data_IF_032757670023
#
_entry.id   IF_032757670023
#
_cell.length_a   1.000
_cell.length_b   1.000
_cell.length_c   1.000
_cell.angle_alpha   90.00
_cell.angle_beta   90.00
_cell.angle_gamma   90.00
#
_symmetry.space_group_name_H-M   'P 1'
#
loop_
_entity.id
_entity.type
_entity.pdbx_description
1 polymer ?
#
# COMPACT_ATOMS: atom_id res chain seq x y z
N UNK A 1 -25.03 7.84 13.26
CA UNK A 1 -24.14 7.87 12.28
C UNK A 1 -24.18 7.05 10.96
N UNK A 2 -23.79 8.25 9.69
CA UNK A 2 -23.33 7.62 8.89
C UNK A 2 -22.48 6.65 8.35
N UNK A 3 -22.53 5.25 7.93
CA UNK A 3 -21.76 4.64 7.35
C UNK A 3 -20.58 5.06 6.98
N UNK A 4 -18.65 4.49 7.13
CA UNK A 4 -18.47 5.16 6.91
C UNK A 4 -17.84 4.75 5.07
N UNK A 5 -18.26 6.00 4.25
CA UNK A 5 -18.11 5.83 2.89
C UNK A 5 -16.93 4.85 1.82
N UNK A 6 -16.16 4.67 2.76
CA UNK A 6 -15.05 3.82 2.20
C UNK A 6 -15.15 2.64 2.04
N UNK A 7 -14.76 1.73 1.28
CA UNK A 7 -14.49 0.31 1.17
C UNK A 7 -12.81 0.35 1.89
N UNK A 8 -13.02 -0.69 2.91
CA UNK A 8 -11.85 -1.54 3.25
C UNK A 8 -11.31 -2.65 2.16
N UNK A 9 -9.82 -2.35 1.78
CA UNK A 9 -9.12 -3.27 0.97
C UNK A 9 -8.09 -3.60 1.36
N UNK A 10 -7.42 -4.95 0.80
CA UNK A 10 -6.49 -5.68 0.87
C UNK A 10 -5.91 -5.30 -0.49
N UNK A 11 -4.52 -4.70 -0.93
CA UNK A 11 -4.33 -4.63 -2.29
C UNK A 11 -2.90 -5.26 -2.03
N UNK A 12 -2.55 -6.51 -3.29
CA UNK A 12 -1.55 -7.30 -3.28
C UNK A 12 -0.88 -6.61 -4.18
N UNK A 13 0.50 -6.18 -3.90
CA UNK A 13 1.38 -5.69 -5.49
C UNK A 13 2.63 -5.85 -4.71
N UNK A 14 3.81 -5.47 -5.91
CA UNK A 14 4.92 -5.39 -6.18
C UNK A 14 5.84 -4.27 -5.63
N UNK A 15 6.33 -4.41 -4.47
CA UNK A 15 6.43 -3.00 -4.20
C UNK A 15 8.44 -3.27 -4.28
N UNK A 16 8.66 -2.30 -4.65
CA UNK A 16 10.50 -1.99 -5.08
C UNK A 16 11.14 -1.28 -4.15
N UNK A 17 10.42 -0.71 -3.03
CA UNK A 17 10.44 0.55 -2.37
C UNK A 17 11.18 -0.48 -0.65
N UNK A 18 10.15 -0.56 -0.42
CA UNK A 18 10.46 -1.33 1.22
C UNK A 18 11.25 -2.47 1.39
N UNK A 19 12.05 -3.41 0.48
CA UNK A 19 12.37 -4.31 0.43
C UNK A 19 14.16 -3.72 0.75
N UNK A 20 14.06 -2.42 0.71
CA UNK A 20 15.57 -1.75 1.35
C UNK A 20 15.54 -1.05 2.72
N UNK A 21 16.51 -2.16 3.76
CA UNK A 21 16.76 -1.52 4.71
C UNK A 21 17.54 -0.60 5.04
N UNK A 22 18.54 -0.15 3.68
CA UNK A 22 19.56 0.79 3.87
C UNK A 22 20.25 1.37 2.42
N UNK A 23 20.42 2.30 2.01
CA UNK A 23 20.89 2.91 0.97
C UNK A 23 21.08 2.32 0.07
N UNK A 24 21.30 1.54 -1.22
CA UNK A 24 22.03 0.61 -1.99
C UNK A 24 22.65 1.40 -2.79
N UNK A 25 23.84 1.07 -3.31
CA UNK A 25 24.37 1.16 -4.87
C UNK A 25 23.86 0.52 -5.47
N UNK A 26 23.85 1.48 -7.02
CA UNK A 26 23.21 1.04 -8.42
C UNK A 26 23.60 -0.38 -9.26
N UNK A 27 24.61 -0.96 -8.29
CA UNK A 27 25.12 -2.36 -8.53
C UNK A 27 24.32 -3.36 -7.44
N UNK A 28 23.88 -2.91 -6.54
CA UNK A 28 23.66 -3.69 -5.41
C UNK A 28 21.69 -3.96 -5.93
N UNK A 29 21.09 -2.56 -6.18
CA UNK A 29 19.87 -2.34 -7.48
C UNK A 29 20.09 -3.32 -8.50
N UNK A 30 20.89 -3.44 -8.90
CA UNK A 30 20.59 -4.60 -10.11
C UNK A 30 20.28 -5.79 -9.90
N UNK A 31 20.53 -6.46 -8.96
CA UNK A 31 20.34 -7.49 -8.46
C UNK A 31 19.31 -7.70 -7.50
N UNK A 32 18.33 -6.62 -7.15
CA UNK A 32 17.49 -6.65 -6.17
C UNK A 32 15.95 -6.74 -6.79
N UNK A 33 14.79 -7.71 -6.15
CA UNK A 33 13.92 -8.19 -6.79
C UNK A 33 12.86 -7.48 -6.01
N UNK A 34 11.56 -7.02 -7.02
CA UNK A 34 10.45 -6.26 -5.84
C UNK A 34 9.48 -7.56 -5.13
N UNK A 35 9.42 -7.17 -3.67
CA UNK A 35 8.69 -8.09 -3.30
C UNK A 35 7.22 -7.89 -3.37
N UNK A 36 6.71 -9.10 -3.40
CA UNK A 36 5.48 -9.14 -3.22
C UNK A 36 4.51 -8.77 -1.97
N UNK A 37 4.07 -7.86 -1.75
CA UNK A 37 3.59 -7.17 0.05
C UNK A 37 1.95 -6.63 -0.08
N UNK A 38 1.54 -6.85 1.04
CA UNK A 38 0.03 -6.26 0.66
C UNK A 38 -0.18 -5.21 1.89
N UNK A 39 -1.42 -4.34 1.59
CA UNK A 39 -1.90 -3.70 2.52
C UNK A 39 -2.92 -3.10 2.30
N UNK A 40 -3.67 -3.49 3.66
CA UNK A 40 -4.44 -2.84 4.04
C UNK A 40 -5.23 -1.71 4.54
N UNK A 41 -6.35 -1.24 4.16
CA UNK A 41 -6.49 0.42 4.43
C UNK A 41 -8.07 0.56 3.80
N UNK A 42 -8.49 1.73 3.90
CA UNK A 42 -9.91 2.70 3.62
C UNK A 42 -9.81 2.74 1.97
N UNK A 43 -9.89 2.40 0.54
CA UNK A 43 -9.81 2.93 -0.59
C UNK A 43 -10.67 4.20 -1.01
N UNK A 44 -9.39 4.52 -0.48
CA UNK A 44 -9.29 6.58 -0.98
C UNK A 44 -10.14 6.71 -2.63
N UNK A 45 -8.93 6.27 -3.43
CA UNK A 45 -9.54 6.44 -4.75
C UNK A 45 -9.06 5.16 -5.70
N UNK A 46 -9.84 5.09 -6.62
CA UNK A 46 -9.01 4.03 -7.47
C UNK A 46 -9.31 4.82 -8.90
N UNK A 47 -8.34 4.41 -9.81
CA UNK A 47 -8.30 5.24 -11.58
C UNK A 47 -7.34 3.90 -12.08
N UNK A 48 -7.10 4.39 -13.32
CA UNK A 48 -6.30 3.48 -14.67
C UNK A 48 -5.09 3.71 -14.29
N UNK A 49 -4.49 4.83 -13.71
CA UNK A 49 -3.06 4.48 -13.06
C UNK A 49 -2.92 4.21 -12.00
N UNK A 50 -3.71 4.19 -10.80
CA UNK A 50 -3.32 3.67 -9.51
C UNK A 50 -4.57 3.69 -8.64
N UNK A 51 -3.93 3.04 -6.97
CA UNK A 51 -4.95 2.63 -6.36
C UNK A 51 -4.16 3.54 -4.81
N UNK A 52 -4.87 4.81 -3.98
CA UNK A 52 -4.61 5.27 -2.69
C UNK A 52 -5.44 4.92 -2.00
N UNK A 53 -4.64 4.48 -0.47
CA UNK A 53 -5.08 3.80 0.67
C UNK A 53 -5.11 4.71 1.42
N UNK A 54 -5.94 5.30 2.34
CA UNK A 54 -6.27 5.89 3.74
C UNK A 54 -5.69 4.69 4.94
N UNK A 55 -4.60 4.91 5.83
CA UNK A 55 -5.03 3.74 6.95
C UNK A 55 -4.25 4.94 7.94
N UNK A 56 -4.12 4.28 9.51
CA UNK A 56 -3.51 4.54 10.78
C UNK A 56 -2.49 3.89 10.76
N UNK A 57 -0.94 4.69 10.95
CA UNK A 57 -0.14 4.17 11.72
C UNK A 57 0.56 4.46 13.10
N UNK A 58 1.17 3.37 13.38
CA UNK A 58 1.73 3.68 14.77
C UNK A 58 3.42 3.53 14.32
N UNK A 59 3.76 4.59 15.26
CA UNK A 59 5.38 5.36 15.20
C UNK A 59 5.40 5.36 16.83
N UNK A 60 6.87 6.22 16.80
CA UNK A 60 7.00 6.53 18.33
C UNK A 60 6.99 7.68 18.77
N UNK A 61 6.13 8.74 18.03
CA UNK A 61 5.21 9.66 18.17
C UNK A 61 3.92 9.29 18.24
N UNK A 62 3.55 8.22 17.95
CA UNK A 62 2.10 7.66 18.17
C UNK A 62 1.46 7.60 17.35
N UNK A 63 -0.12 7.98 17.32
CA UNK A 63 -1.02 7.56 16.02
C UNK A 63 -0.92 8.60 15.37
N UNK A 64 -0.75 7.96 13.87
CA UNK A 64 -0.75 9.37 12.54
C UNK A 64 -1.82 8.76 11.13
N UNK A 65 -2.25 9.50 10.70
CA UNK A 65 -3.08 9.18 9.50
C UNK A 65 -1.87 9.43 8.11
N UNK A 66 -2.18 8.33 7.49
CA UNK A 66 -1.17 8.24 6.51
C UNK A 66 -1.59 7.81 5.24
N UNK A 67 -1.42 7.86 4.06
CA UNK A 67 -2.12 7.03 2.56
C UNK A 67 -1.28 6.74 1.86
N UNK A 68 -1.10 6.07 1.20
CA UNK A 68 -0.32 4.85 0.05
C UNK A 68 -0.63 4.91 -0.84
N UNK A 69 0.38 5.30 -1.99
CA UNK A 69 -0.04 5.58 -3.39
C UNK A 69 0.57 4.47 -4.36
N UNK A 70 -0.46 3.27 -4.73
CA UNK A 70 -0.03 2.05 -5.11
C UNK A 70 -0.18 2.21 -6.56
N UNK A 71 0.75 2.19 -7.82
CA UNK A 71 0.62 2.15 -9.23
C UNK A 71 -0.13 0.69 -9.82
N UNK A 72 -1.01 1.03 -10.87
CA UNK A 72 -1.97 -0.15 -10.66
C UNK A 72 -0.77 -1.45 -11.64
N UNK A 73 0.34 -0.82 -12.52
CA UNK A 73 1.01 -1.62 -13.16
C UNK A 73 1.95 -2.69 -11.77
N UNK A 74 2.25 -2.17 -10.52
CA UNK A 74 2.15 -3.02 -9.62
C UNK A 74 1.37 -4.24 -8.88
N UNK A 75 0.12 -3.89 -9.34
CA UNK A 75 -1.28 -4.30 -8.46
C UNK A 75 -1.08 -5.88 -9.12
N UNK A 76 -1.21 -6.98 -8.13
CA UNK A 76 -1.77 -7.88 -8.40
C UNK A 76 -2.70 -8.45 -8.41
N UNK A 77 -3.80 -7.82 -7.26
CA UNK A 77 -5.32 -7.87 -6.39
C UNK A 77 -5.36 -7.10 -5.56
N UNK A 78 -6.56 -6.94 -5.91
CA UNK A 78 -7.37 -6.04 -5.12
C UNK A 78 -8.84 -7.08 -4.25
N UNK A 79 -8.99 -7.09 -2.89
CA UNK A 79 -9.60 -7.54 -2.09
C UNK A 79 -10.21 -6.79 -1.35
N UNK A 80 -11.91 -6.89 -1.33
CA UNK A 80 -12.71 -5.62 -0.83
C UNK A 80 -13.06 -6.82 0.75
N UNK A 81 -12.60 -6.26 2.22
CA UNK A 81 -13.07 -7.17 3.03
C UNK A 81 -14.34 -6.23 3.67
N UNK A 82 -15.49 -7.10 3.40
CA UNK A 82 -16.59 -6.79 4.00
C UNK A 82 -16.72 -7.13 4.95
N UNK A 83 -16.75 -6.91 6.40
CA UNK A 83 -17.02 -7.03 7.48
C UNK A 83 -18.05 -7.91 7.96
N UNK A 84 -18.11 -9.43 8.61
CA UNK A 84 -19.55 -9.82 8.96
C UNK A 84 -20.15 -9.26 10.22
#
# INVERSE_FOLDING_TARGET
>A
MDKPKYKIVEVEWLDAQSGFSSPLTIEDLESEKPIVTSSVGYLLKEDSEKVILGFMMFGDEGMFKHWQLIPRGMIKNIRTLEGE
#
